data_IF_289435784092
#
_entry.id   IF_289435784092
#
_cell.length_a   1.000
_cell.length_b   1.000
_cell.length_c   1.000
_cell.angle_alpha   90.00
_cell.angle_beta   90.00
_cell.angle_gamma   90.00
#
_symmetry.space_group_name_H-M   'P 1'
#
loop_
_entity.id
_entity.type
_entity.pdbx_description
1 polymer ?
#
# COMPACT_ATOMS: atom_id res chain seq x y z
N UNK A 1 30.62 -3.17 -8.18
CA UNK A 1 28.94 -2.29 -8.43
C UNK A 1 29.01 -2.14 -9.44
N UNK A 2 27.36 -1.90 -9.94
CA UNK A 2 27.36 -1.91 -11.52
C UNK A 2 27.84 -0.50 -11.88
N UNK A 3 28.31 -1.07 -13.34
CA UNK A 3 29.04 0.33 -14.21
C UNK A 3 27.91 1.10 -14.88
N UNK A 4 28.42 2.59 -14.78
CA UNK A 4 27.64 3.77 -15.60
C UNK A 4 28.65 3.98 -16.41
N UNK A 5 27.85 4.55 -17.92
CA UNK A 5 27.84 5.29 -18.71
C UNK A 5 28.32 6.96 -18.34
N UNK A 6 28.95 7.56 -18.57
CA UNK A 6 29.12 8.79 -17.94
C UNK A 6 29.15 10.48 -19.58
N UNK A 7 29.18 9.43 -20.45
CA UNK A 7 28.82 10.20 -21.46
C UNK A 7 27.15 10.60 -21.59
N UNK A 8 26.03 9.56 -21.50
CA UNK A 8 24.85 9.49 -21.29
C UNK A 8 24.38 9.30 -20.23
N UNK A 9 25.18 9.11 -19.14
CA UNK A 9 24.47 9.05 -17.45
C UNK A 9 23.39 7.99 -17.51
N UNK A 10 23.72 7.16 -18.01
CA UNK A 10 22.43 5.47 -18.04
C UNK A 10 23.85 4.56 -17.34
N UNK A 11 23.07 3.27 -17.06
CA UNK A 11 23.77 2.24 -16.68
C UNK A 11 24.38 1.59 -18.01
N UNK A 12 25.69 1.01 -18.16
CA UNK A 12 26.30 0.23 -19.29
C UNK A 12 25.64 -0.48 -19.56
N UNK A 13 25.08 -0.71 -20.28
CA UNK A 13 24.24 -2.21 -21.31
C UNK A 13 25.14 -3.12 -21.59
N UNK A 14 25.03 -4.43 -21.48
CA UNK A 14 26.16 -5.44 -21.71
C UNK A 14 26.37 -5.32 -23.23
N UNK A 15 25.44 -4.84 -24.03
CA UNK A 15 26.08 -4.99 -25.30
C UNK A 15 27.32 -4.06 -26.02
N UNK A 16 26.73 -2.76 -25.08
CA UNK A 16 28.26 -1.93 -24.92
C UNK A 16 29.39 -2.19 -24.32
N UNK A 17 29.27 -3.25 -23.44
CA UNK A 17 30.34 -4.07 -22.92
C UNK A 17 31.16 -5.38 -23.67
N UNK A 18 30.44 -5.45 -25.36
CA UNK A 18 30.36 -6.98 -25.51
C UNK A 18 30.51 -8.11 -24.75
N UNK A 19 29.33 -8.11 -24.17
CA UNK A 19 28.75 -9.68 -23.15
C UNK A 19 27.39 -9.48 -24.15
N UNK A 20 27.52 -11.14 -24.13
CA UNK A 20 26.24 -11.70 -24.32
C UNK A 20 25.48 -11.77 -22.97
N UNK A 21 24.00 -11.63 -23.11
CA UNK A 21 23.00 -11.58 -21.78
C UNK A 21 22.56 -13.11 -22.28
N UNK A 22 22.50 -14.34 -21.21
CA UNK A 22 22.01 -15.54 -21.64
C UNK A 22 20.42 -15.42 -21.63
N UNK A 23 19.60 -16.61 -22.26
CA UNK A 23 17.93 -16.22 -22.90
C UNK A 23 17.81 -16.66 -21.55
N UNK A 24 16.67 -16.16 -21.03
CA UNK A 24 15.57 -16.26 -19.79
C UNK A 24 14.88 -17.09 -19.91
N UNK A 25 14.67 -18.56 -19.56
CA UNK A 25 13.58 -19.77 -19.63
C UNK A 25 12.35 -18.97 -19.89
N UNK A 26 11.55 -19.87 -20.52
CA UNK A 26 9.99 -19.09 -20.73
C UNK A 26 9.27 -19.08 -19.53
N UNK A 27 9.57 -19.21 -18.72
CA UNK A 27 8.28 -19.83 -17.25
C UNK A 27 9.01 -18.77 -16.02
N UNK A 28 10.61 -17.40 -16.65
CA UNK A 28 10.69 -16.63 -15.52
C UNK A 28 10.81 -15.46 -16.26
N UNK A 29 10.83 -14.41 -15.41
CA UNK A 29 10.87 -13.06 -15.24
C UNK A 29 12.42 -12.79 -15.84
N UNK A 30 12.23 -11.45 -16.76
CA UNK A 30 13.07 -11.28 -17.71
C UNK A 30 13.63 -9.80 -16.28
N UNK A 31 15.07 -10.73 -15.64
CA UNK A 31 15.59 -9.96 -14.78
C UNK A 31 16.57 -8.81 -15.20
N UNK A 32 16.52 -7.38 -15.27
CA UNK A 32 17.52 -6.18 -15.77
C UNK A 32 18.91 -7.03 -15.77
N UNK A 33 20.04 -7.32 -16.79
CA UNK A 33 21.54 -7.30 -16.15
C UNK A 33 22.27 -6.30 -16.21
N UNK A 34 23.46 -6.08 -15.18
CA UNK A 34 23.97 -5.18 -15.44
C UNK A 34 24.88 -5.30 -15.44
N UNK A 35 26.25 -4.87 -16.11
CA UNK A 35 27.49 -5.06 -16.26
C UNK A 35 28.29 -4.26 -14.80
N UNK A 36 29.19 -5.15 -14.42
CA UNK A 36 30.22 -4.82 -13.36
C UNK A 36 32.23 -4.83 -14.07
N UNK A 37 32.84 -4.07 -13.26
CA UNK A 37 34.03 -4.62 -13.57
C UNK A 37 34.37 -5.94 -12.49
N UNK A 38 35.44 -6.62 -13.08
CA UNK A 38 36.08 -7.18 -12.17
C UNK A 38 37.58 -7.41 -12.93
N UNK A 39 38.69 -8.02 -12.29
CA UNK A 39 39.77 -8.21 -12.24
C UNK A 39 40.09 -8.45 -13.63
N UNK A 40 39.47 -9.71 -14.63
CA UNK A 40 39.60 -10.15 -16.15
C UNK A 40 38.82 -9.07 -16.59
N UNK A 41 38.08 -8.24 -16.19
CA UNK A 41 37.28 -6.70 -17.28
C UNK A 41 36.09 -7.42 -17.13
N UNK A 42 35.10 -6.38 -18.04
CA UNK A 42 33.97 -6.69 -18.00
C UNK A 42 33.20 -7.23 -17.62
N UNK A 43 32.26 -7.89 -16.99
CA UNK A 43 31.28 -8.76 -16.75
C UNK A 43 29.82 -8.66 -16.57
N UNK A 44 29.16 -9.51 -16.58
CA UNK A 44 27.73 -9.65 -16.18
C UNK A 44 27.85 -9.91 -14.57
N UNK A 45 26.70 -8.89 -14.06
CA UNK A 45 26.83 -9.27 -12.44
C UNK A 45 26.20 -10.86 -11.59
N UNK A 46 25.56 -11.32 -13.26
CA UNK A 46 24.83 -12.31 -12.96
C UNK A 46 26.02 -13.81 -12.60
N UNK A 47 26.98 -13.73 -13.44
CA UNK A 47 28.18 -14.26 -13.52
C UNK A 47 29.20 -14.21 -12.95
N UNK A 48 29.01 -13.16 -11.57
CA UNK A 48 30.39 -13.04 -11.17
C UNK A 48 30.07 -12.99 -9.29
N UNK A 49 31.20 -13.64 -8.53
CA UNK A 49 30.90 -13.33 -7.39
C UNK A 49 31.17 -11.85 -6.81
N UNK A 50 31.79 -11.04 -6.95
CA UNK A 50 32.33 -9.80 -6.94
C UNK A 50 32.72 -8.89 -8.10
N UNK A 51 31.95 -7.80 -8.00
CA UNK A 51 32.27 -6.60 -8.76
C UNK A 51 33.47 -5.63 -7.93
N UNK A 52 34.49 -4.99 -8.79
CA UNK A 52 35.29 -3.86 -8.18
C UNK A 52 34.49 -3.09 -7.73
N UNK A 53 34.74 -2.00 -6.28
CA UNK A 53 33.68 -1.21 -6.23
C UNK A 53 34.02 0.07 -6.55
N UNK A 54 35.53 0.68 -6.83
CA UNK A 54 36.29 1.83 -7.56
C UNK A 54 36.33 1.08 -9.17
N UNK A 55 35.64 2.51 -9.67
CA UNK A 55 36.24 1.95 -10.93
C UNK A 55 36.03 3.70 -11.89
N UNK A 56 37.06 3.86 -12.46
CA UNK A 56 36.79 4.91 -13.33
C UNK A 56 37.62 4.77 -14.40
N UNK A 57 37.47 3.70 -15.94
CA UNK A 57 38.14 3.46 -17.13
C UNK A 57 37.23 4.15 -18.47
N UNK A 58 37.34 3.38 -19.23
CA UNK A 58 37.16 2.86 -20.22
C UNK A 58 36.75 1.50 -20.42
N UNK A 59 35.66 1.25 -21.35
CA UNK A 59 35.00 0.18 -21.61
C UNK A 59 34.92 -0.23 -23.07
N UNK A 60 35.39 -0.87 -24.00
CA UNK A 60 35.13 -0.87 -25.56
C UNK A 60 35.30 0.85 -26.17
N UNK A 61 35.77 1.51 -25.40
CA UNK A 61 36.32 2.97 -25.65
C UNK A 61 34.95 4.16 -25.25
N UNK A 62 33.49 3.40 -24.10
CA UNK A 62 32.93 4.35 -23.54
C UNK A 62 33.72 4.06 -22.48
N UNK A 63 33.23 5.86 -21.82
CA UNK A 63 34.15 6.23 -20.15
C UNK A 63 32.97 5.45 -19.35
N UNK A 64 33.61 5.35 -18.44
CA UNK A 64 32.43 4.26 -17.44
C UNK A 64 32.78 4.43 -16.21
N UNK A 65 32.40 4.80 -15.09
CA UNK A 65 32.39 4.79 -13.95
C UNK A 65 31.41 3.73 -12.77
N UNK A 66 31.89 3.34 -11.68
CA UNK A 66 31.03 2.96 -10.98
C UNK A 66 29.98 3.16 -10.32
N UNK A 67 28.79 3.28 -9.87
CA UNK A 67 27.85 3.92 -9.31
C UNK A 67 28.52 4.11 -7.42
N UNK A 68 29.44 3.61 -7.04
CA UNK A 68 29.78 3.64 -5.73
C UNK A 68 30.89 4.48 -5.87
N UNK A 69 31.44 4.85 -6.91
CA UNK A 69 32.47 5.62 -7.43
C UNK A 69 31.32 6.95 -7.34
N UNK A 70 30.73 7.14 -8.27
CA UNK A 70 29.76 8.35 -8.48
C UNK A 70 28.93 8.89 -7.49
N UNK A 71 28.25 7.86 -6.22
CA UNK A 71 28.08 8.06 -5.21
C UNK A 71 29.18 8.91 -4.40
N UNK A 72 30.56 8.41 -4.24
CA UNK A 72 31.26 9.07 -3.47
C UNK A 72 31.62 10.48 -4.00
N UNK A 73 31.96 10.63 -5.11
CA UNK A 73 32.04 12.19 -6.09
C UNK A 73 31.04 13.28 -5.55
N UNK A 74 29.78 12.48 -5.48
CA UNK A 74 28.56 13.18 -5.35
C UNK A 74 28.61 13.69 -3.63
N UNK A 75 29.10 12.57 -3.08
CA UNK A 75 29.05 12.81 -1.49
C UNK A 75 30.58 14.04 -1.12
N UNK A 76 31.44 14.09 -2.18
CA UNK A 76 32.33 14.65 -1.53
C UNK A 76 32.39 16.10 -2.92
N UNK A 77 31.85 16.52 -3.11
CA UNK A 77 30.87 17.73 -4.10
C UNK A 77 31.46 18.74 -3.25
N UNK A 78 31.75 19.14 -1.93
CA UNK A 78 31.36 20.03 -1.22
C UNK A 78 32.36 19.42 0.32
N UNK A 79 33.05 20.74 0.81
CA UNK A 79 33.50 20.17 2.27
C UNK A 79 32.59 19.83 2.93
N UNK A 80 33.20 19.15 4.52
CA UNK A 80 32.18 19.20 5.91
C UNK A 80 31.73 20.36 6.35
N UNK A 81 33.01 21.51 6.37
CA UNK A 81 32.19 22.77 6.39
C UNK A 81 31.09 23.20 6.18
N UNK A 82 31.08 23.22 4.75
CA UNK A 82 29.66 23.68 3.62
C UNK A 82 29.06 22.64 3.90
N UNK A 83 28.74 21.76 4.13
CA UNK A 83 27.69 20.67 4.64
C UNK A 83 27.09 21.08 6.18
N UNK A 84 28.04 21.47 6.98
CA UNK A 84 28.08 21.78 8.10
C UNK A 84 26.77 22.93 8.17
N UNK A 85 27.32 23.60 7.50
CA UNK A 85 26.81 25.46 7.36
C UNK A 85 25.11 24.77 6.67
N UNK A 86 25.24 24.35 5.69
CA UNK A 86 23.97 23.93 4.81
C UNK A 86 22.89 23.57 5.98
N UNK A 87 23.06 22.57 7.18
CA UNK A 87 22.58 21.26 7.61
C UNK A 87 21.98 22.21 9.07
N UNK A 88 22.92 23.78 9.30
CA UNK A 88 22.86 24.29 10.65
C UNK A 88 23.22 23.69 11.89
N UNK A 89 23.90 22.88 11.68
CA UNK A 89 25.23 22.01 12.55
C UNK A 89 26.60 21.84 12.45
N UNK A 90 27.39 22.08 13.89
CA UNK A 90 28.99 21.82 13.44
C UNK A 90 29.14 20.36 13.26
N UNK A 91 30.44 21.26 12.68
CA UNK A 91 31.79 19.69 11.93
C UNK A 91 31.67 18.55 12.86
N UNK A 92 31.93 18.66 14.33
CA UNK A 92 32.12 18.51 15.30
C UNK A 92 30.74 17.15 15.40
N UNK A 93 29.58 17.69 15.10
CA UNK A 93 28.36 16.60 15.11
C UNK A 93 28.38 15.77 14.51
N UNK A 94 29.30 16.29 13.11
CA UNK A 94 28.70 15.53 12.13
C UNK A 94 29.58 14.29 11.89
N UNK A 95 31.05 14.57 12.44
CA UNK A 95 32.28 13.75 12.79
C UNK A 95 31.73 12.70 13.95
N UNK A 96 31.37 13.14 14.70
CA UNK A 96 31.28 11.90 15.72
C UNK A 96 29.88 11.53 15.73
N UNK A 97 28.57 11.57 15.03
CA UNK A 97 28.02 10.85 14.65
C UNK A 97 27.72 9.50 13.70
N UNK A 98 28.50 10.08 12.31
CA UNK A 98 29.70 9.02 11.71
C UNK A 98 30.32 8.27 11.95
N UNK A 99 31.15 8.94 13.05
CA UNK A 99 32.30 7.59 14.18
C UNK A 99 31.33 6.95 14.47
N UNK A 100 30.49 7.28 15.57
CA UNK A 100 29.41 6.29 16.37
C UNK A 100 28.91 5.43 15.47
N UNK A 101 28.39 5.75 14.38
CA UNK A 101 27.30 4.98 13.73
C UNK A 101 27.91 3.96 12.82
N UNK A 102 29.52 4.30 12.23
CA UNK A 102 29.85 2.97 11.49
C UNK A 102 30.76 1.77 12.65
N UNK A 103 31.06 2.79 13.72
CA UNK A 103 31.69 2.22 14.88
C UNK A 103 30.82 -0.03 15.33
N UNK A 104 29.49 0.51 15.10
CA UNK A 104 28.21 -0.37 15.32
C UNK A 104 28.54 -1.46 14.21
N UNK A 105 29.16 -0.55 12.94
CA UNK A 105 28.85 -1.25 11.64
C UNK A 105 27.88 -2.28 11.61
N UNK A 106 27.04 -3.43 11.54
CA UNK A 106 25.78 -4.19 11.23
C UNK A 106 24.68 -3.65 12.07
N UNK A 107 25.30 -3.48 13.32
CA UNK A 107 24.34 -3.45 14.90
C UNK A 107 23.82 -1.77 14.95
N UNK A 108 24.12 -0.79 13.74
CA UNK A 108 23.41 0.33 14.09
C UNK A 108 22.34 0.62 12.66
N UNK A 109 21.35 0.95 13.00
CA UNK A 109 20.33 1.09 12.22
C UNK A 109 19.80 3.05 11.47
N UNK A 110 19.52 3.61 10.47
CA UNK A 110 19.33 4.87 10.47
C UNK A 110 17.54 4.53 9.88
N UNK A 111 16.91 4.91 10.45
CA UNK A 111 15.75 4.67 10.77
C UNK A 111 14.50 6.36 10.69
N UNK A 112 14.21 6.29 9.37
CA UNK A 112 12.68 7.77 9.22
C UNK A 112 11.71 7.44 8.80
N UNK A 113 10.90 8.25 9.75
CA UNK A 113 9.33 7.94 9.20
C UNK A 113 8.80 9.16 8.16
N UNK A 114 7.78 10.00 8.22
CA UNK A 114 7.53 11.30 7.77
C UNK A 114 8.38 12.21 7.43
N UNK A 115 8.82 12.79 8.91
CA UNK A 115 9.57 13.97 8.64
C UNK A 115 10.15 14.36 8.28
N UNK A 116 11.19 13.50 7.74
CA UNK A 116 12.24 13.99 6.63
C UNK A 116 12.12 13.66 5.32
N UNK A 117 10.58 13.21 4.99
CA UNK A 117 10.26 12.90 3.80
C UNK A 117 8.97 14.25 3.49
N UNK A 118 8.31 14.49 4.34
CA UNK A 118 7.04 15.57 4.19
C UNK A 118 7.75 17.04 3.54
N UNK A 119 8.70 17.32 2.86
CA UNK A 119 9.31 18.23 2.22
C UNK A 119 9.51 18.02 0.94
N UNK A 120 9.82 19.10 -0.02
CA UNK A 120 9.65 19.18 -1.58
C UNK A 120 10.79 18.11 -2.54
N UNK A 121 11.48 18.02 -1.38
CA UNK A 121 13.19 17.42 -1.66
C UNK A 121 13.11 15.85 -0.54
N UNK A 122 11.95 15.56 -0.75
CA UNK A 122 11.99 14.44 0.52
C UNK A 122 12.56 13.06 -0.10
N UNK A 123 12.16 12.90 -1.36
CA UNK A 123 12.74 11.71 -2.09
C UNK A 123 14.47 11.61 -2.12
N UNK A 124 14.71 12.64 -2.58
CA UNK A 124 16.23 12.56 -2.17
C UNK A 124 16.85 12.43 -0.74
N UNK A 125 16.18 13.11 0.74
CA UNK A 125 16.42 12.72 1.96
C UNK A 125 16.41 11.30 2.23
N UNK A 126 15.68 10.83 1.41
CA UNK A 126 14.82 9.10 1.94
C UNK A 126 16.09 8.88 1.46
N UNK A 127 16.60 8.38 0.30
CA UNK A 127 17.66 7.77 -0.72
C UNK A 127 19.02 8.04 0.18
N UNK A 128 19.12 9.01 0.61
CA UNK A 128 20.95 9.47 1.62
C UNK A 128 20.30 8.55 2.93
N UNK A 129 19.38 8.74 3.47
CA UNK A 129 19.29 7.80 4.90
C UNK A 129 19.17 6.29 4.39
N UNK A 130 18.32 5.59 3.57
CA UNK A 130 18.77 4.43 2.91
C UNK A 130 20.35 3.99 2.78
N UNK A 131 21.12 4.92 1.96
CA UNK A 131 21.74 4.69 1.44
C UNK A 131 23.15 4.65 2.70
N UNK A 132 22.96 5.43 3.99
CA UNK A 132 23.50 5.09 5.05
C UNK A 132 23.54 3.48 5.64
N UNK A 133 22.46 3.40 5.25
CA UNK A 133 22.10 1.99 5.88
C UNK A 133 23.12 0.66 5.27
N UNK A 134 22.75 0.73 3.84
CA UNK A 134 23.45 0.01 2.73
C UNK A 134 24.88 0.06 2.56
N UNK A 135 25.94 0.88 3.10
CA UNK A 135 27.06 0.95 3.35
C UNK A 135 27.70 0.57 4.30
N UNK A 136 27.24 0.76 5.75
CA UNK A 136 26.76 -0.07 6.65
C UNK A 136 26.92 -1.29 6.93
N UNK A 137 26.17 -1.89 5.80
CA UNK A 137 25.83 -3.52 5.61
C UNK A 137 24.70 -3.91 6.31
N UNK A 138 23.78 -3.43 6.84
CA UNK A 138 22.94 -3.91 7.88
C UNK A 138 21.70 -4.47 7.48
N UNK A 139 21.58 -4.27 6.43
CA UNK A 139 20.50 -4.21 5.40
C UNK A 139 19.98 -5.92 5.55
N UNK A 140 19.10 -6.36 6.27
CA UNK A 140 18.46 -7.89 6.81
C UNK A 140 18.78 -8.23 7.93
N UNK A 141 20.08 -7.46 8.48
CA UNK A 141 20.99 -8.01 9.64
C UNK A 141 19.63 -8.01 10.79
N UNK A 142 19.85 -8.74 11.76
CA UNK A 142 19.04 -8.47 12.82
C UNK A 142 18.99 -7.09 14.01
N UNK A 143 18.11 -6.15 13.67
CA UNK A 143 17.83 -4.90 14.29
C UNK A 143 18.32 -3.61 13.22
N UNK A 144 18.87 -3.68 11.68
CA UNK A 144 18.96 -3.03 10.93
C UNK A 144 17.98 -3.05 10.04
N UNK A 145 17.84 -2.35 9.09
CA UNK A 145 16.91 -2.11 7.93
C UNK A 145 16.59 -3.01 7.24
N UNK A 146 15.31 -3.17 7.37
CA UNK A 146 14.57 -4.52 7.02
C UNK A 146 12.81 -4.51 6.58
N UNK A 147 12.31 -5.60 5.75
CA UNK A 147 11.14 -5.59 5.38
C UNK A 147 9.98 -6.09 6.05
N UNK A 148 8.99 -5.84 6.27
CA UNK A 148 8.03 -6.62 7.37
C UNK A 148 7.78 -8.26 6.56
N UNK A 149 7.35 -8.83 8.14
CA UNK A 149 6.77 -9.97 7.42
C UNK A 149 6.00 -10.68 6.34
N UNK A 150 5.16 -9.57 5.93
CA UNK A 150 3.80 -9.51 5.18
C UNK A 150 2.59 -9.98 5.70
N UNK A 151 1.73 -10.68 5.11
CA UNK A 151 0.60 -10.94 5.34
C UNK A 151 -0.30 -12.15 4.37
N UNK A 152 -1.44 -13.06 5.42
CA UNK A 152 -1.71 -13.66 4.24
C UNK A 152 -2.49 -13.06 3.63
N UNK A 153 -3.37 -13.68 2.13
CA UNK A 153 -4.31 -12.35 1.68
C UNK A 153 -5.54 -12.82 1.82
N UNK A 154 -6.58 -11.58 2.15
CA UNK A 154 -7.82 -11.58 2.46
C UNK A 154 -8.73 -11.94 1.27
N UNK A 155 -8.30 -11.52 0.29
CA UNK A 155 -8.92 -11.34 -0.90
C UNK A 155 -9.08 -12.45 -1.50
N UNK A 156 -8.07 -13.82 -0.92
CA UNK A 156 -8.25 -14.87 -1.55
C UNK A 156 -7.61 -15.12 -3.17
N UNK A 157 -6.95 -14.41 -3.02
CA UNK A 157 -6.35 -14.63 -5.06
C UNK A 157 -4.93 -15.73 -4.63
N UNK A 158 -4.78 -16.07 -3.60
CA UNK A 158 -3.43 -17.01 -3.12
C UNK A 158 -4.09 -18.34 -2.63
N UNK A 159 -5.17 -18.60 -3.50
CA UNK A 159 -5.29 -19.82 -3.02
C UNK A 159 -6.75 -19.94 -2.06
N UNK A 160 -7.68 -18.79 -1.45
CA UNK A 160 -8.30 -18.91 -0.73
C UNK A 160 -9.80 -19.30 -1.18
N UNK A 161 -10.66 -20.20 -0.70
CA UNK A 161 -11.73 -20.55 -1.15
C UNK A 161 -12.69 -19.47 -1.78
N UNK A 162 -12.82 -18.43 -1.15
CA UNK A 162 -13.65 -16.94 -1.84
C UNK A 162 -12.10 -15.93 -2.87
N UNK A 163 -11.77 -16.77 -4.14
CA UNK A 163 -11.13 -15.03 -4.45
C UNK A 163 -12.43 -14.30 -5.01
N UNK A 164 -11.98 -12.67 -4.60
CA UNK A 164 -13.34 -12.07 -4.41
C UNK A 164 -12.40 -10.95 -5.66
N UNK A 165 -11.80 -11.29 -6.17
CA UNK A 165 -11.65 -10.58 -8.16
C UNK A 165 -12.87 -11.31 -8.53
N UNK A 166 -12.41 -11.97 -8.53
CA UNK A 166 -13.20 -13.03 -9.94
C UNK A 166 -14.86 -13.08 -9.25
N UNK A 167 -15.24 -12.98 -8.24
CA UNK A 167 -16.97 -13.30 -7.93
C UNK A 167 -17.51 -12.12 -8.09
N UNK A 168 -17.13 -11.33 -8.54
CA UNK A 168 -18.12 -9.85 -8.98
C UNK A 168 -18.70 -10.05 -10.19
N UNK A 169 -19.68 -10.39 -10.94
CA UNK A 169 -20.57 -10.63 -11.84
C UNK A 169 -20.26 -9.34 -12.31
N UNK A 170 -20.07 -9.52 -13.94
CA UNK A 170 -20.45 -7.95 -14.57
C UNK A 170 -19.59 -6.80 -13.96
N UNK A 171 -18.75 -6.96 -13.40
CA UNK A 171 -17.38 -5.38 -13.23
C UNK A 171 -17.62 -4.78 -13.78
N UNK A 172 -17.68 -3.65 -13.59
CA UNK A 172 -17.09 -2.42 -14.35
C UNK A 172 -15.58 -2.24 -14.35
N UNK A 173 -15.00 -2.21 -15.45
CA UNK A 173 -13.84 -1.59 -15.52
C UNK A 173 -13.49 -0.34 -15.43
N UNK A 174 -12.31 0.29 -14.63
CA UNK A 174 -11.66 1.54 -14.24
C UNK A 174 -11.45 2.08 -15.74
N UNK A 175 -11.09 3.40 -16.30
CA UNK A 175 -10.66 3.94 -17.70
C UNK A 175 -10.24 5.13 -17.27
N UNK A 176 -9.44 5.76 -17.97
CA UNK A 176 -9.07 6.84 -18.08
C UNK A 176 -7.96 7.36 -17.32
N UNK A 177 -7.20 8.50 -17.25
CA UNK A 177 -6.77 9.32 -16.48
C UNK A 177 -7.24 9.23 -14.80
N UNK A 178 -6.80 9.05 -13.51
CA UNK A 178 -7.36 9.45 -12.53
C UNK A 178 -7.35 11.14 -12.05
N UNK A 179 -8.04 11.52 -11.71
CA UNK A 179 -8.40 13.11 -11.59
C UNK A 179 -7.27 13.49 -10.92
N UNK A 180 -6.48 13.13 -9.95
CA UNK A 180 -4.69 13.25 -9.63
C UNK A 180 -3.56 13.16 -10.15
N UNK A 181 -4.13 12.50 -11.30
CA UNK A 181 -3.14 12.08 -12.60
C UNK A 181 -1.67 11.11 -11.81
N UNK A 182 -2.05 10.34 -10.73
CA UNK A 182 -0.56 9.11 -10.23
C UNK A 182 -1.13 8.09 -11.18
N UNK A 183 0.30 7.78 -10.83
CA UNK A 183 0.65 6.44 -12.09
C UNK A 183 0.77 6.97 -13.20
N UNK A 184 0.28 7.91 -13.56
CA UNK A 184 0.21 8.19 -15.55
C UNK A 184 1.35 9.10 -16.10
N UNK A 185 1.76 8.72 -17.13
CA UNK A 185 2.92 9.82 -17.95
C UNK A 185 1.88 10.52 -18.54
N UNK A 186 2.36 12.13 -18.52
CA UNK A 186 1.46 12.65 -19.48
C UNK A 186 1.48 12.49 -20.76
N UNK A 187 2.77 12.14 -21.05
CA UNK A 187 3.17 12.57 -22.77
C UNK A 187 2.92 11.29 -23.67
N UNK A 188 2.29 10.36 -22.73
CA UNK A 188 1.83 9.01 -22.94
C UNK A 188 0.10 8.80 -22.95
N UNK A 189 -0.32 9.95 -22.47
CA UNK A 189 -1.94 10.13 -22.47
C UNK A 189 -2.71 10.56 -23.78
N UNK A 190 -3.58 10.59 -23.64
CA UNK A 190 -4.59 11.15 -24.75
C UNK A 190 -4.91 12.97 -24.78
N UNK A 191 -4.15 13.28 -23.60
CA UNK A 191 -4.42 14.56 -23.27
C UNK A 191 -3.07 15.49 -23.79
N UNK A 192 -1.77 14.47 -24.18
CA UNK A 192 -0.48 15.19 -24.43
C UNK A 192 -1.00 15.79 -25.73
N UNK A 193 -1.87 15.93 -26.65
CA UNK A 193 -1.89 16.14 -28.26
C UNK A 193 -3.16 17.28 -28.28
N UNK A 194 -4.22 16.79 -27.28
CA UNK A 194 -4.99 17.95 -27.01
C UNK A 194 -4.52 18.94 -26.66
N UNK A 195 -3.55 19.12 -25.68
CA UNK A 195 -2.92 20.05 -24.47
C UNK A 195 -1.87 20.82 -25.53
N UNK A 196 -1.36 20.35 -26.65
CA UNK A 196 -0.53 20.62 -27.55
C UNK A 196 1.24 20.51 -27.14
N UNK A 197 1.11 19.69 -26.35
CA UNK A 197 2.71 18.74 -26.14
C UNK A 197 2.98 19.45 -24.43
N UNK A 198 3.81 19.74 -24.33
CA UNK A 198 4.61 20.14 -22.67
C UNK A 198 4.48 21.30 -23.17
N UNK A 199 4.07 21.96 -21.56
CA UNK A 199 4.03 21.43 -20.43
C UNK A 199 2.96 21.52 -19.99
N UNK A 200 2.58 20.15 -19.20
CA UNK A 200 1.37 20.16 -18.37
C UNK A 200 0.84 20.94 -18.03
N UNK A 201 -0.84 20.98 -17.86
CA UNK A 201 -1.45 22.33 -17.18
C UNK A 201 -1.66 22.38 -15.97
N UNK A 202 -1.49 20.49 -14.96
CA UNK A 202 -0.98 20.49 -13.86
C UNK A 202 0.39 19.41 -13.62
N UNK A 203 0.63 19.17 -12.49
CA UNK A 203 2.28 18.40 -12.56
C UNK A 203 1.86 17.49 -12.42
N UNK A 204 1.23 15.62 -12.83
CA UNK A 204 1.47 14.67 -13.05
C UNK A 204 2.34 14.14 -11.84
N UNK A 205 2.09 12.66 -11.52
CA UNK A 205 2.70 12.14 -10.89
C UNK A 205 2.97 10.72 -11.25
N UNK A 206 3.81 10.13 -12.13
CA UNK A 206 3.90 9.03 -12.95
C UNK A 206 4.65 8.14 -12.07
N UNK A 207 5.09 8.01 -10.72
CA UNK A 207 6.46 7.37 -9.68
C UNK A 207 5.24 7.29 -8.36
N UNK A 208 4.21 8.03 -8.21
CA UNK A 208 3.38 7.96 -7.09
C UNK A 208 2.31 7.52 -7.12
N UNK A 209 1.50 7.14 -6.00
CA UNK A 209 -0.29 6.82 -5.70
C UNK A 209 -0.49 7.74 -4.50
N UNK A 210 -2.00 7.24 -4.54
CA UNK A 210 -2.51 8.09 -2.95
C UNK A 210 -1.91 9.70 -3.42
N UNK A 211 -2.45 10.56 -4.29
CA UNK A 211 -1.59 12.24 -4.12
C UNK A 211 -3.26 12.64 -4.09
N UNK A 212 -3.41 12.58 -2.39
CA UNK A 212 -4.97 12.70 -2.05
C UNK A 212 -4.52 14.33 -2.13
N UNK A 213 -3.94 15.25 -1.68
CA UNK A 213 -4.09 16.44 -1.85
C UNK A 213 -4.35 17.09 -2.87
N UNK A 214 -4.12 16.76 -4.13
CA UNK A 214 -4.51 17.12 -5.86
C UNK A 214 -5.61 16.58 -5.94
N UNK A 215 -6.77 15.97 -4.97
CA UNK A 215 -8.08 15.27 -5.74
C UNK A 215 -9.37 16.70 -5.90
N UNK A 216 -9.12 17.24 -5.18
CA UNK A 216 -10.19 18.96 -5.08
C UNK A 216 -9.59 19.92 -5.80
N UNK A 217 -8.28 20.13 -5.91
CA UNK A 217 -7.72 21.22 -6.78
C UNK A 217 -8.06 21.05 -8.30
N UNK A 218 -7.55 19.39 -8.39
CA UNK A 218 -8.05 19.38 -9.72
C UNK A 218 -9.50 19.21 -10.18
N UNK A 219 -10.33 18.93 -9.38
CA UNK A 219 -11.83 19.09 -9.41
C UNK A 219 -12.28 20.46 -10.11
N UNK A 220 -11.84 21.55 -8.66
CA UNK A 220 -11.66 22.87 -8.86
C UNK A 220 -11.44 23.11 -10.07
N UNK A 221 -9.97 23.18 -10.99
CA UNK A 221 -9.65 23.33 -12.12
C UNK A 221 -9.89 22.50 -13.34
N UNK A 222 -10.92 21.74 -13.06
CA UNK A 222 -11.55 20.89 -14.02
C UNK A 222 -10.83 19.50 -14.86
N UNK A 223 -9.72 19.97 -14.42
CA UNK A 223 -8.22 18.83 -15.39
C UNK A 223 -7.76 17.59 -14.41
N UNK A 224 -7.27 16.69 -14.88
CA UNK A 224 -7.82 16.28 -16.21
C UNK A 224 -9.23 16.15 -17.41
N UNK A 225 -10.55 16.34 -15.95
CA UNK A 225 -11.87 16.74 -16.63
C UNK A 225 -12.42 16.91 -15.35
N UNK A 226 -13.97 17.71 -15.05
CA UNK A 226 -14.85 17.88 -14.21
C UNK A 226 -15.33 16.62 -13.49
N UNK A 227 -15.29 16.98 -12.43
CA UNK A 227 -16.21 15.61 -11.43
C UNK A 227 -17.54 16.40 -11.63
N UNK A 228 -18.75 15.17 -10.90
CA UNK A 228 -20.00 15.73 -10.93
C UNK A 228 -20.43 14.98 -9.55
N UNK A 229 -19.48 14.33 -9.28
CA UNK A 229 -19.46 13.99 -7.58
C UNK A 229 -18.69 13.95 -6.68
N UNK A 230 -18.36 14.47 -6.04
CA UNK A 230 -17.54 14.38 -4.82
C UNK A 230 -17.84 13.20 -3.61
N UNK A 231 -17.26 12.03 -3.03
CA UNK A 231 -17.15 11.30 -1.94
C UNK A 231 -16.51 11.51 -1.13
N UNK A 232 -16.27 11.70 0.12
CA UNK A 232 -15.27 11.51 0.96
C UNK A 232 -16.05 10.90 1.94
N UNK A 233 -15.01 9.97 2.73
CA UNK A 233 -14.81 9.10 3.63
C UNK A 233 -13.65 9.45 4.61
N UNK A 234 -14.10 9.28 5.96
CA UNK A 234 -13.12 9.00 6.82
C UNK A 234 -11.34 10.15 6.92
N UNK A 235 -12.09 11.74 6.12
CA UNK A 235 -11.17 11.99 5.39
C UNK A 235 -12.07 13.64 5.67
N UNK A 236 -10.90 14.42 5.79
CA UNK A 236 -10.93 15.76 6.58
C UNK A 236 -10.28 16.84 5.78
N UNK A 237 -10.21 16.73 4.07
CA UNK A 237 -9.51 17.52 3.34
C UNK A 237 -8.84 18.89 3.19
N UNK A 238 -9.92 19.97 3.53
CA UNK A 238 -10.26 21.29 4.60
C UNK A 238 -9.10 21.17 5.75
N UNK A 239 -8.84 20.46 6.68
CA UNK A 239 -7.85 20.61 7.78
C UNK A 239 -6.51 19.68 7.62
N UNK A 240 -6.63 19.22 6.64
CA UNK A 240 -5.33 17.68 6.90
C UNK A 240 -4.72 17.85 5.66
N UNK A 241 -5.10 18.48 4.79
CA UNK A 241 -4.29 18.75 3.26
C UNK A 241 -3.61 20.24 3.22
N UNK A 242 -2.34 20.71 2.58
CA UNK A 242 -2.12 21.58 2.37
C UNK A 242 -2.67 22.80 1.62
N UNK A 243 -2.92 23.83 2.17
CA UNK A 243 -4.21 24.97 1.56
C UNK A 243 -5.46 24.33 1.79
N UNK A 244 -5.66 24.23 2.68
CA UNK A 244 -6.95 23.63 3.04
C UNK A 244 -8.24 24.84 2.77
N UNK A 245 -7.98 26.22 3.10
CA UNK A 245 -8.34 27.24 2.83
C UNK A 245 -8.66 28.09 1.43
N UNK A 246 -8.03 27.50 0.39
CA UNK A 246 -8.27 27.33 -1.20
C UNK A 246 -8.96 26.48 -1.28
N UNK A 247 -8.72 25.10 -1.11
CA UNK A 247 -9.64 23.90 -1.05
C UNK A 247 -11.18 23.98 -0.90
N UNK A 248 -11.59 24.75 0.41
CA UNK A 248 -12.91 25.50 1.08
C UNK A 248 -13.99 25.50 -0.05
N UNK A 249 -12.99 27.43 -0.77
CA UNK A 249 -13.61 27.98 -1.53
C UNK A 249 -14.23 26.85 -2.99
N UNK A 250 -13.40 26.00 -3.67
CA UNK A 250 -13.74 25.22 -4.32
C UNK A 250 -14.53 23.92 -3.75
N UNK A 251 -15.00 23.93 -2.69
CA UNK A 251 -15.90 22.79 -1.87
C UNK A 251 -16.90 23.59 -1.92
N UNK A 252 -17.53 24.52 -2.00
CA UNK A 252 -18.53 25.35 -1.30
C UNK A 252 -19.00 25.83 -3.12
N UNK A 253 -18.48 25.63 -4.23
CA UNK A 253 -18.73 25.84 -5.11
C UNK A 253 -19.43 24.72 -6.13
N UNK A 254 -20.72 24.94 -5.74
CA UNK A 254 -21.55 23.85 -7.08
C UNK A 254 -21.42 24.02 -8.70
N UNK A 255 -20.66 25.08 -9.39
CA UNK A 255 -20.01 24.65 -10.42
C UNK A 255 -18.76 24.26 -10.36
N UNK A 256 -18.27 23.32 -9.61
CA UNK A 256 -17.21 22.72 -9.75
C UNK A 256 -17.52 21.25 -8.87
N UNK A 257 -17.77 21.21 -7.95
CA UNK A 257 -18.25 20.19 -7.03
C UNK A 257 -19.88 20.28 -6.79
N UNK A 258 -20.33 19.45 -8.16
CA UNK A 258 -21.81 19.90 -8.24
C UNK A 258 -22.33 18.75 -6.99
N UNK A 259 -22.46 17.42 -6.63
CA UNK A 259 -22.50 16.72 -5.28
C UNK A 259 -21.52 16.44 -4.70
N UNK A 260 -21.94 16.86 -3.40
CA UNK A 260 -20.84 16.12 -2.43
C UNK A 260 -21.12 15.82 -1.24
N UNK A 261 -20.98 14.11 -1.45
CA UNK A 261 -21.35 13.50 -0.33
C UNK A 261 -20.22 13.11 0.91
N UNK A 262 -20.38 13.53 1.91
CA UNK A 262 -19.27 13.06 3.22
C UNK A 262 -19.81 11.78 4.62
N UNK A 263 -19.19 10.47 4.07
CA UNK A 263 -19.54 9.83 5.83
C UNK A 263 -18.62 9.68 6.76
N UNK A 264 -18.98 9.55 7.43
CA UNK A 264 -17.85 9.62 8.80
C UNK A 264 -18.92 9.75 10.46
N UNK A 265 -18.32 9.38 11.45
CA UNK A 265 -18.44 9.34 12.57
C UNK A 265 -18.97 10.66 13.56
N UNK A 266 -18.08 11.59 12.66
CA UNK A 266 -18.61 12.75 13.74
C UNK A 266 -18.67 13.75 12.02
N UNK A 267 -19.31 15.01 12.43
CA UNK A 267 -19.45 16.24 12.03
C UNK A 267 -17.72 17.10 12.16
N UNK A 268 -16.83 16.92 11.19
CA UNK A 268 -16.10 17.44 10.85
C UNK A 268 -15.60 18.73 10.20
N UNK A 269 -14.22 19.58 10.00
CA UNK A 269 -14.19 20.97 9.19
C UNK A 269 -14.61 20.68 7.83
N UNK A 270 -14.23 19.64 7.51
CA UNK A 270 -14.85 19.48 5.54
C UNK A 270 -16.29 19.12 5.71
N UNK A 271 -16.93 18.10 6.32
CA UNK A 271 -18.00 18.29 5.98
C UNK A 271 -19.25 19.19 6.24
N UNK A 272 -19.01 20.24 6.94
CA UNK A 272 -19.73 21.41 7.07
C UNK A 272 -19.82 22.10 5.63
N UNK A 273 -19.23 21.38 4.43
CA UNK A 273 -19.68 21.94 3.20
C UNK A 273 -20.15 20.98 1.98
N UNK A 274 -20.29 19.94 3.12
CA UNK A 274 -21.14 18.67 2.18
C UNK A 274 -22.62 18.80 1.98
N UNK A 275 -22.87 18.45 0.94
CA UNK A 275 -25.10 18.82 0.56
C UNK A 275 -25.29 17.61 1.10
N UNK A 276 -24.99 16.19 1.69
CA UNK A 276 -25.50 14.97 2.27
C UNK A 276 -24.04 14.51 2.99
N UNK A 277 -24.59 14.45 4.22
CA UNK A 277 -23.61 13.51 5.09
C UNK A 277 -24.28 11.99 5.87
N UNK A 278 -23.73 11.16 5.34
CA UNK A 278 -23.99 9.74 6.21
C UNK A 278 -22.98 9.31 7.51
N UNK A 279 -24.23 9.40 8.23
CA UNK A 279 -23.64 8.70 9.65
C UNK A 279 -22.56 7.64 8.93
N UNK A 280 -21.09 7.23 10.15
CA UNK A 280 -20.80 5.84 10.04
C UNK A 280 -20.20 5.16 11.31
N UNK A 281 -19.57 4.42 11.34
CA UNK A 281 -19.45 3.32 12.63
C UNK A 281 -18.48 3.86 13.05
N UNK A 282 -18.11 3.27 13.98
CA UNK A 282 -16.59 3.18 14.68
C UNK A 282 -16.20 1.86 15.00
N UNK A 283 -15.16 2.49 15.57
CA UNK A 283 -13.78 1.08 15.47
C UNK A 283 -14.40 -0.10 16.38
N UNK A 284 -15.08 -0.10 17.43
CA UNK A 284 -15.52 -1.47 17.67
C UNK A 284 -16.33 -1.72 17.66
N UNK A 285 -17.71 -1.17 16.25
CA UNK A 285 -18.61 -1.07 15.61
C UNK A 285 -17.98 -1.90 14.59
N UNK A 286 -17.35 -1.96 13.89
CA UNK A 286 -16.96 -1.95 12.00
C UNK A 286 -16.10 -3.62 12.11
N UNK A 287 -16.52 -4.09 10.96
CA UNK A 287 -15.37 -4.82 10.42
C UNK A 287 -13.90 -3.96 10.08
N UNK A 288 -12.87 -4.77 9.64
CA UNK A 288 -11.78 -4.14 9.07
C UNK A 288 -10.94 -5.31 8.28
N UNK A 289 -9.95 -5.24 8.06
CA UNK A 289 -8.75 -5.92 7.87
C UNK A 289 -7.30 -4.79 7.55
N UNK A 290 -6.95 -4.55 8.88
CA UNK A 290 -6.11 -3.74 9.03
C UNK A 290 -4.62 -4.26 8.97
N UNK A 291 -3.84 -3.70 8.04
CA UNK A 291 -2.56 -4.59 7.11
C UNK A 291 -1.14 -4.52 8.79
N UNK A 292 -0.50 -5.00 8.05
CA UNK A 292 0.40 -4.97 9.32
C UNK A 292 1.43 -3.77 8.89
N UNK A 293 2.22 -3.78 10.08
CA UNK A 293 2.51 -2.56 9.96
C UNK A 293 4.49 -2.72 9.44
N UNK A 294 4.99 -2.43 9.15
CA UNK A 294 6.35 -2.99 8.28
C UNK A 294 7.76 -3.07 9.45
N UNK A 295 7.36 -2.89 10.67
CA UNK A 295 8.69 -2.91 11.60
C UNK A 295 7.75 -4.71 12.27
N UNK A 296 6.59 -5.31 11.52
CA UNK A 296 6.42 -6.82 12.43
C UNK A 296 6.93 -7.54 11.33
N UNK A 297 7.86 -8.51 12.20
CA UNK A 297 8.62 -9.17 11.14
C UNK A 297 8.02 -10.80 11.15
N UNK A 298 6.94 -10.68 11.94
CA UNK A 298 6.43 -12.42 11.22
C UNK A 298 5.49 -11.89 10.60
N UNK A 299 4.72 -12.56 9.67
CA UNK A 299 3.53 -12.64 8.74
C UNK A 299 2.41 -12.51 9.77
N UNK A 300 1.66 -11.55 9.63
CA UNK A 300 0.10 -11.45 10.02
C UNK A 300 -0.98 -10.67 9.62
N UNK A 301 -2.05 -11.63 9.84
CA UNK A 301 -3.45 -10.69 9.44
C UNK A 301 -4.42 -10.37 10.52
N UNK A 302 -4.36 -9.23 10.69
CA UNK A 302 -4.98 -8.67 11.63
C UNK A 302 -6.59 -8.24 11.14
N UNK A 303 -7.80 -9.13 12.55
CA UNK A 303 -9.05 -9.31 12.03
C UNK A 303 -9.71 -8.04 12.39
N UNK A 304 -10.74 -7.52 12.45
CA UNK A 304 -11.57 -6.57 13.42
C UNK A 304 -12.93 -6.86 12.71
N UNK A 305 -13.86 -7.23 14.13
CA UNK A 305 -15.12 -7.42 13.93
C UNK A 305 -15.79 -6.47 14.87
N UNK A 306 -16.99 -6.48 15.03
CA UNK A 306 -17.82 -5.77 15.74
C UNK A 306 -17.70 -6.24 17.57
N UNK A 307 -18.08 -5.48 18.20
CA UNK A 307 -18.02 -6.06 19.17
C UNK A 307 -18.98 -5.69 20.54
N UNK A 308 -19.78 -4.12 19.79
CA UNK A 308 -20.51 -3.32 20.88
C UNK A 308 -21.78 -3.51 19.57
N UNK A 309 -22.56 -3.20 20.36
CA UNK A 309 -23.76 -2.96 19.19
C UNK A 309 -23.44 -1.55 18.86
N UNK A 310 -24.04 -1.14 17.26
CA UNK A 310 -23.64 0.36 16.71
C UNK A 310 -24.69 1.40 17.61
N UNK A 311 -24.22 2.46 17.92
CA UNK A 311 -24.49 3.48 18.05
C UNK A 311 -25.25 4.27 16.92
N UNK A 312 -25.10 4.34 15.66
CA UNK A 312 -25.81 4.98 14.32
C UNK A 312 -27.39 4.17 14.67
N UNK A 313 -28.38 4.56 13.92
CA UNK A 313 -29.46 3.96 13.49
C UNK A 313 -29.48 2.99 12.56
N UNK A 314 -30.45 1.81 12.76
CA UNK A 314 -30.63 0.88 11.96
C UNK A 314 -31.43 0.94 10.68
N UNK A 315 -30.86 0.58 9.90
CA UNK A 315 -31.72 0.68 8.11
C UNK A 315 -32.45 -0.65 7.90
N UNK A 316 -33.45 -0.98 7.12
CA UNK A 316 -33.49 -1.94 6.16
C UNK A 316 -33.11 -1.51 5.21
N UNK A 317 -32.90 -2.59 4.33
CA UNK A 317 -32.63 -2.68 3.15
C UNK A 317 -33.23 -3.81 2.20
N UNK A 318 -34.34 -3.80 1.29
CA UNK A 318 -34.87 -4.98 0.71
C UNK A 318 -35.22 -6.19 1.73
N UNK A 319 -35.74 -6.13 2.98
CA UNK A 319 -35.99 -6.49 4.11
C UNK A 319 -34.58 -7.01 5.09
N UNK A 320 -33.44 -6.63 4.63
CA UNK A 320 -32.08 -6.61 5.55
C UNK A 320 -32.08 -5.36 6.36
N UNK A 321 -32.40 -5.91 7.93
CA UNK A 321 -31.87 -4.99 8.95
C UNK A 321 -30.45 -4.84 9.71
N UNK A 322 -29.76 -3.49 9.19
CA UNK A 322 -28.46 -3.63 9.46
C UNK A 322 -27.93 -2.15 9.79
N UNK A 323 -26.88 -1.89 10.54
CA UNK A 323 -26.39 -0.78 11.09
C UNK A 323 -26.42 0.36 9.52
N UNK A 324 -26.86 1.63 10.22
CA UNK A 324 -25.96 2.38 9.02
C UNK A 324 -24.90 2.87 9.10
N UNK A 325 -24.12 2.58 7.97
CA UNK A 325 -22.55 2.58 7.63
C UNK A 325 -22.14 2.98 6.13
N UNK A 326 -21.13 3.26 5.69
CA UNK A 326 -20.64 3.40 4.80
C UNK A 326 -21.22 2.12 3.64
N UNK A 327 -20.69 0.87 4.10
CA UNK A 327 -20.77 -0.28 3.20
C UNK A 327 -22.66 -0.37 3.30
N UNK A 328 -23.38 -0.16 4.11
CA UNK A 328 -24.94 -0.38 3.90
C UNK A 328 -25.28 0.79 2.89
N UNK A 329 -24.78 2.30 2.74
CA UNK A 329 -25.06 3.07 1.97
C UNK A 329 -24.79 2.60 0.89
N UNK A 330 -23.72 2.05 0.31
CA UNK A 330 -22.93 1.11 -0.93
C UNK A 330 -23.75 0.35 -1.36
N UNK A 331 -24.25 -0.77 -0.13
CA UNK A 331 -25.31 -2.03 -0.64
C UNK A 331 -26.47 -1.04 -1.67
N UNK A 332 -27.14 -0.05 -0.49
CA UNK A 332 -28.52 0.39 -0.81
C UNK A 332 -28.33 1.41 -2.27
N UNK A 333 -27.18 1.77 -2.57
CA UNK A 333 -27.33 2.66 -3.87
C UNK A 333 -26.55 1.79 -5.23
N UNK A 334 -26.28 1.14 -4.65
CA UNK A 334 -25.61 -0.23 -6.05
C UNK A 334 -27.43 -1.03 -6.37
N UNK A 335 -27.75 -1.20 -5.21
CA UNK A 335 -28.64 -1.83 -5.83
C UNK A 335 -30.09 -0.83 -6.11
N UNK A 336 -30.17 -0.10 -6.25
CA UNK A 336 -30.85 1.21 -6.42
C UNK A 336 -30.36 1.35 -8.17
N UNK A 337 -29.39 1.94 -8.03
CA UNK A 337 -28.69 1.83 -10.10
C UNK A 337 -28.70 0.60 -10.57
N UNK A 338 -29.20 -0.45 -9.99
CA UNK A 338 -29.17 -1.78 -10.36
C UNK A 338 -27.78 -2.45 -10.92
N UNK A 339 -26.87 -1.69 -10.39
CA UNK A 339 -25.09 -2.24 -10.24
C UNK A 339 -25.52 -3.52 -9.91
N UNK A 340 -24.63 -4.62 -10.71
CA UNK A 340 -23.96 -5.85 -10.57
C UNK A 340 -23.31 -6.35 -9.27
N UNK A 341 -22.97 -7.51 -8.96
CA UNK A 341 -22.01 -8.20 -7.76
C UNK A 341 -23.28 -7.53 -6.56
N UNK A 342 -24.48 -6.91 -6.78
CA UNK A 342 -24.74 -6.97 -4.91
C UNK A 342 -26.41 -7.52 -5.13
N UNK A 343 -26.69 -7.90 -3.76
CA UNK A 343 -27.90 -9.37 -3.00
C UNK A 343 -27.76 -10.43 -3.56
N UNK A 344 -29.25 -10.90 -3.99
CA UNK A 344 -28.93 -12.34 -3.54
C UNK A 344 -28.00 -12.98 -5.00
N UNK A 345 -27.14 -13.88 -4.43
CA UNK A 345 -26.06 -14.50 -6.08
C UNK A 345 -25.24 -13.10 -6.30
N UNK A 346 -24.28 -12.25 -5.14
CA UNK A 346 -24.30 -10.73 -5.52
C UNK A 346 -22.71 -11.39 -5.67
N UNK A 347 -21.95 -12.52 -4.98
CA UNK A 347 -20.70 -13.27 -5.53
C UNK A 347 -20.61 -14.05 -6.33
N UNK A 348 -21.49 -14.55 -7.00
CA UNK A 348 -22.11 -15.54 -8.03
C UNK A 348 -22.31 -16.79 -7.18
N UNK A 349 -20.95 -17.90 -7.68
CA UNK A 349 -20.81 -19.02 -7.15
C UNK A 349 -20.68 -18.44 -5.71
N UNK A 350 -19.93 -17.58 -4.77
CA UNK A 350 -19.27 -17.40 -3.36
C UNK A 350 -20.53 -16.79 -2.73
N UNK A 351 -22.44 -17.31 -3.29
CA UNK A 351 -22.92 -17.12 -2.30
C UNK A 351 -23.45 -15.35 -2.40
N UNK A 352 -24.38 -14.98 -1.30
CA UNK A 352 -25.22 -13.54 -1.82
C UNK A 352 -24.33 -12.50 -0.74
N UNK A 353 -24.77 -11.16 -1.57
CA UNK A 353 -24.22 -9.85 -0.96
C UNK A 353 -24.99 -9.26 -0.85
N UNK A 354 -25.70 -9.02 0.69
CA UNK A 354 -26.82 -8.39 1.21
C UNK A 354 -26.87 -7.63 1.87
N UNK A 355 -25.12 -8.28 3.14
CA UNK A 355 -25.01 -7.29 3.89
C UNK A 355 -23.70 -7.13 4.19
N UNK A 356 -22.88 -6.14 4.72
CA UNK A 356 -21.48 -5.61 4.73
C UNK A 356 -20.77 -6.91 5.15
N UNK A 357 -21.22 -7.89 6.20
CA UNK A 357 -20.65 -9.13 6.47
C UNK A 357 -20.13 -9.99 5.97
N UNK A 358 -21.27 -10.33 4.78
CA UNK A 358 -20.90 -11.14 3.60
C UNK A 358 -19.79 -11.09 3.01
N UNK A 359 -19.09 -9.83 2.76
CA UNK A 359 -17.85 -9.44 2.28
C UNK A 359 -16.76 -9.73 3.37
N UNK A 360 -16.86 -9.53 4.36
CA UNK A 360 -15.84 -9.56 5.31
C UNK A 360 -15.41 -10.86 5.69
N UNK A 361 -17.16 -11.98 5.94
CA UNK A 361 -16.41 -13.53 6.42
C UNK A 361 -16.28 -14.10 5.22
N UNK A 362 -16.11 -13.74 4.13
CA UNK A 362 -15.17 -14.49 3.07
C UNK A 362 -13.95 -13.65 3.05
N UNK A 363 -13.55 -12.95 3.37
CA UNK A 363 -12.14 -12.31 4.07
C UNK A 363 -11.65 -13.34 5.14
N UNK A 364 -12.38 -13.62 6.02
CA UNK A 364 -11.91 -14.25 7.40
C UNK A 364 -11.98 -15.79 7.16
N UNK A 365 -12.69 -16.04 6.13
CA UNK A 365 -12.72 -17.87 5.16
C UNK A 365 -10.82 -17.86 4.75
N UNK A 366 -11.18 -17.45 4.11
CA UNK A 366 -9.52 -16.51 3.37
C UNK A 366 -8.08 -16.78 4.06
N UNK A 367 -8.48 -15.91 5.05
CA UNK A 367 -7.34 -15.73 6.10
C UNK A 367 -7.48 -16.88 7.05
N UNK A 368 -8.49 -17.60 7.46
CA UNK A 368 -8.59 -19.19 7.99
C UNK A 368 -7.82 -19.88 7.49
N UNK A 369 -8.47 -19.98 5.80
CA UNK A 369 -7.96 -20.96 5.23
C UNK A 369 -6.14 -21.04 4.54
N UNK A 370 -5.53 -19.71 4.42
CA UNK A 370 -4.27 -19.29 3.88
C UNK A 370 -4.04 -19.57 2.57
N UNK A 371 -2.35 -19.38 1.99
CA UNK A 371 -1.97 -19.00 1.06
C UNK A 371 -1.83 -20.45 0.42
N UNK A 372 -2.26 -21.60 0.65
CA UNK A 372 -1.49 -22.87 0.39
C UNK A 372 -2.85 -23.53 -0.62
N UNK A 373 -3.22 -23.71 -1.86
CA UNK A 373 -3.93 -24.73 -2.78
C UNK A 373 -4.43 -25.94 -2.03
N UNK A 374 -3.43 -26.79 -1.64
CA UNK A 374 -3.53 -27.89 -0.80
C UNK A 374 -4.03 -28.03 0.71
N UNK A 375 -4.49 -26.56 1.15
CA UNK A 375 -5.05 -26.53 2.54
C UNK A 375 -4.09 -26.93 3.74
N UNK A 376 -3.22 -27.15 3.27
CA UNK A 376 -1.99 -27.70 4.49
C UNK A 376 -1.92 -26.35 5.39
N UNK A 377 -2.17 -25.03 4.97
CA UNK A 377 -2.72 -23.84 6.11
C UNK A 377 -3.89 -23.29 6.56
N UNK A 378 -4.81 -24.43 6.73
CA UNK A 378 -5.82 -24.36 7.21
C UNK A 378 -5.94 -24.42 8.82
N UNK A 379 -6.58 -23.09 8.74
CA UNK A 379 -6.67 -23.11 10.77
C UNK A 379 -7.52 -24.26 11.52
N UNK A 380 -6.98 -25.24 12.53
CA UNK A 380 -7.90 -25.84 13.16
C UNK A 380 -9.12 -25.57 13.26
N UNK A 381 -9.91 -26.35 12.95
CA UNK A 381 -11.87 -25.98 13.48
C UNK A 381 -11.36 -25.62 14.63
N UNK A 382 -12.05 -24.72 15.43
CA UNK A 382 -12.77 -24.44 17.02
C UNK A 382 -12.88 -25.78 17.63
N UNK A 383 -12.92 -25.33 18.95
CA UNK A 383 -13.39 -26.99 19.61
C UNK A 383 -14.47 -26.28 20.15
N UNK A 384 -15.85 -27.17 20.61
CA UNK A 384 -17.15 -27.31 21.15
C UNK A 384 -16.88 -26.23 22.03
N UNK A 385 -15.64 -26.07 23.18
CA UNK A 385 -15.96 -24.82 23.68
C UNK A 385 -15.77 -23.54 23.30
N UNK A 386 -14.42 -23.47 22.27
CA UNK A 386 -14.23 -22.46 21.47
C UNK A 386 -15.66 -21.72 20.96
N UNK A 387 -16.75 -22.72 19.92
CA UNK A 387 -17.94 -22.43 19.54
C UNK A 387 -18.73 -22.21 20.82
N UNK A 388 -19.12 -22.52 21.37
CA UNK A 388 -19.87 -21.96 22.56
C UNK A 388 -19.53 -20.72 23.62
N UNK A 389 -17.96 -20.21 23.55
CA UNK A 389 -17.41 -19.28 24.13
C UNK A 389 -17.83 -18.09 22.77
N UNK A 390 -17.53 -18.43 21.19
CA UNK A 390 -17.76 -17.63 20.19
C UNK A 390 -19.69 -17.03 20.46
N UNK A 391 -20.35 -17.70 20.44
CA UNK A 391 -21.41 -17.28 20.19
C UNK A 391 -22.21 -16.83 21.66
N UNK A 392 -21.82 -17.07 22.81
CA UNK A 392 -21.93 -16.58 23.92
C UNK A 392 -21.12 -14.96 24.34
N UNK A 393 -20.15 -14.62 23.67
CA UNK A 393 -19.39 -13.71 23.58
C UNK A 393 -20.02 -12.28 22.47
N UNK A 394 -20.92 -12.66 21.98
CA UNK A 394 -21.82 -11.90 20.72
C UNK A 394 -23.23 -12.28 21.54
N UNK A 395 -23.73 -12.42 22.39
CA UNK A 395 -24.88 -12.85 22.42
C UNK A 395 -25.52 -11.40 22.70
N UNK A 396 -25.02 -10.16 23.35
CA UNK A 396 -25.64 -8.64 23.49
C UNK A 396 -25.63 -8.18 22.17
N UNK A 397 -24.98 -8.57 21.08
CA UNK A 397 -24.83 -7.96 19.64
C UNK A 397 -26.47 -8.15 19.01
N UNK A 398 -27.21 -6.92 18.57
CA UNK A 398 -28.79 -6.82 18.12
C UNK A 398 -28.38 -8.08 16.60
N UNK A 399 -29.32 -8.24 16.39
CA UNK A 399 -29.49 -9.55 14.77
C UNK A 399 -29.15 -8.70 14.05
N UNK A 400 -29.24 -7.78 13.95
CA UNK A 400 -28.52 -6.47 12.53
C UNK A 400 -27.05 -6.83 12.72
N UNK A 401 -26.45 -7.03 13.45
CA UNK A 401 -25.00 -7.12 13.66
C UNK A 401 -24.48 -8.26 13.60
N UNK A 402 -25.26 -9.32 14.66
CA UNK A 402 -24.83 -10.95 14.85
C UNK A 402 -26.34 -11.52 14.61
N UNK A 403 -26.12 -12.11 13.58
CA UNK A 403 -27.25 -13.36 13.31
C UNK A 403 -25.78 -15.02 12.93
N UNK A 404 -25.95 -15.85 13.80
CA UNK A 404 -24.66 -16.97 13.74
C UNK A 404 -25.12 -17.90 12.73
N UNK A 405 -26.81 -17.96 12.28
CA UNK A 405 -27.20 -18.68 10.93
C UNK A 405 -26.39 -18.46 9.83
N UNK A 406 -27.15 -17.01 9.70
CA UNK A 406 -26.23 -16.08 8.60
C UNK A 406 -24.59 -16.05 8.55
N UNK A 407 -24.16 -15.96 9.26
CA UNK A 407 -22.87 -15.91 9.45
C UNK A 407 -22.29 -17.31 9.43
N UNK A 408 -22.28 -18.45 9.78
CA UNK A 408 -22.01 -19.56 8.98
C UNK A 408 -22.57 -19.90 7.91
N UNK A 409 -23.92 -19.18 7.01
CA UNK A 409 -24.10 -19.30 6.31
C UNK A 409 -23.34 -18.76 5.14
N UNK A 410 -22.76 -17.24 5.59
CA UNK A 410 -21.86 -16.78 4.45
C UNK A 410 -20.23 -17.62 3.87
N UNK A 411 -20.33 -18.61 5.02
CA UNK A 411 -18.95 -19.07 4.52
C UNK A 411 -18.86 -20.63 5.01
N UNK A 412 -20.24 -21.22 5.01
CA UNK A 412 -20.88 -22.65 4.44
C UNK A 412 -20.63 -23.49 5.90
N UNK A 413 -20.81 -24.77 5.84
CA UNK A 413 -20.47 -25.57 7.13
C UNK A 413 -19.35 -25.83 7.54
N UNK A 414 -18.67 -26.39 5.99
CA UNK A 414 -17.18 -26.73 6.68
C UNK A 414 -16.09 -25.79 6.92
N UNK A 415 -16.15 -24.76 6.39
CA UNK A 415 -15.06 -23.45 6.80
C UNK A 415 -15.53 -22.65 8.28
N UNK A 416 -16.44 -22.92 8.26
CA UNK A 416 -17.18 -21.91 9.66
C UNK A 416 -16.18 -22.22 11.67
N UNK A 417 -15.80 -23.55 11.18
CA UNK A 417 -15.16 -24.12 12.81
C UNK A 417 -14.32 -23.52 12.73
N UNK A 418 -13.26 -23.38 11.63
CA UNK A 418 -11.76 -22.39 11.36
C UNK A 418 -12.24 -20.71 11.00
N UNK A 419 -12.77 -20.45 10.76
CA UNK A 419 -13.24 -19.04 11.12
C UNK A 419 -13.68 -18.74 12.14
N UNK A 420 -14.61 -19.67 13.20
CA UNK A 420 -14.89 -19.25 14.27
C UNK A 420 -13.51 -19.04 15.00
N UNK A 421 -12.03 -20.17 14.85
CA UNK A 421 -11.16 -20.09 15.50
C UNK A 421 -10.24 -19.18 15.22
N UNK A 422 -10.80 -18.58 14.04
CA UNK A 422 -9.70 -17.43 13.61
C UNK A 422 -10.44 -16.11 13.93
N UNK A 423 -11.44 -15.83 14.08
CA UNK A 423 -12.33 -15.02 14.47
C UNK A 423 -12.29 -14.83 16.41
N UNK A 424 -11.99 -16.10 16.78
CA UNK A 424 -11.60 -15.84 18.59
C UNK A 424 -10.67 -15.12 18.87
N UNK A 425 -9.46 -14.89 17.96
CA UNK A 425 -8.05 -14.58 18.28
C UNK A 425 -8.09 -13.56 17.33
N UNK A 426 -8.43 -12.78 17.34
CA UNK A 426 -8.52 -11.23 16.14
C UNK A 426 -7.56 -11.09 14.82
N UNK A 427 -7.64 -12.50 14.49
CA UNK A 427 -6.50 -12.53 13.65
C UNK A 427 -5.58 -13.95 13.57
N UNK A 428 -4.33 -14.08 12.53
CA UNK A 428 -3.71 -15.41 11.97
C UNK A 428 -2.30 -14.69 12.98
N UNK A 429 -1.54 -15.05 13.09
CA UNK A 429 0.30 -14.76 13.61
C UNK A 429 0.80 -15.60 13.48
N UNK A 430 1.88 -15.57 12.61
CA UNK A 430 2.93 -16.17 12.88
C UNK A 430 4.14 -16.70 14.14
N UNK A 431 4.02 -17.31 14.37
CA UNK A 431 4.87 -17.04 15.78
C UNK A 431 6.24 -16.31 15.85
N UNK A 432 6.33 -15.88 17.03
CA UNK A 432 7.64 -15.01 16.83
C UNK A 432 9.17 -15.46 16.87
N UNK A 433 9.19 -16.78 17.18
CA UNK A 433 10.35 -17.48 16.93
C UNK A 433 11.07 -18.22 14.92
N UNK A 434 10.15 -17.31 14.29
CA UNK A 434 10.01 -17.17 13.31
C UNK A 434 10.37 -16.09 12.64
N UNK A 435 10.60 -15.13 12.91
CA UNK A 435 11.20 -13.72 12.39
C UNK A 435 12.25 -13.27 12.65
N UNK A 436 13.47 -14.35 12.96
CA UNK A 436 14.75 -14.55 12.80
C UNK A 436 15.09 -15.74 12.04
N UNK A 437 16.31 -16.14 11.16
CA UNK A 437 17.10 -17.00 10.74
C UNK A 437 19.03 -16.49 11.19
N UNK A 438 18.66 -16.79 12.72
CA UNK A 438 20.47 -16.33 13.21
C UNK A 438 20.16 -15.31 13.33
N UNK A 439 20.92 -14.54 12.95
CA UNK A 439 21.43 -13.02 13.01
C UNK A 439 20.80 -12.38 11.22
N UNK A 440 19.98 -13.48 11.12
CA UNK A 440 19.01 -12.39 9.82
C UNK A 440 17.44 -12.11 10.02
N UNK A 441 17.41 -11.66 9.13
CA UNK A 441 15.34 -11.41 8.85
C UNK A 441 14.85 -12.65 7.81
#
# INVERSE_FOLDING_TARGET
THLVRTDEMVFLAPEDAGLEVPPVPEDEDEEPQFVVMTDGGPALHSQTEAGQLEVDTRVNGIPVKSVLTLLRERAQEKTLEEYAELAGISVADIVELADELTSHGKKAAVEFYRGPVQHTNGYYTAQALITLNLLIGNVDHKGGLMVGGGHWHEEGDKAGPYNLKELHPGKLTKFGVPINREGKKYDKSTLFDRDGGFPAQRPWYPLTSNVYQEVIPAAGAAYPYPIKALWVHMGTPALSSPGGHAQIAILKDPTKIPLFIYTDIIIGETSMYADYIFPDITYPERWATPHTSPDVLTKISKFRQPTVAPIPEEVEVDGELMPICLETAFIAIAKKLGLSGFGLGGFGEGGDFTRPEDWYLKMAANLAFGDKEDGSQTLPAASTEEMAVFSAARGHLPPSVFDEAKWKAAVGEEMWPSVVYFLNRGGRFLAADKGYDGDMV
#
